data_IF_582364909181
#
_entry.id   IF_582364909181
#
_cell.length_a   1.000
_cell.length_b   1.000
_cell.length_c   1.000
_cell.angle_alpha   90.00
_cell.angle_beta   90.00
_cell.angle_gamma   90.00
#
_symmetry.space_group_name_H-M   'P 1'
#
loop_
_entity.id
_entity.type
_entity.pdbx_description
1 polymer ?
#
# COMPACT_ATOMS: atom_id res chain seq x y z
N UNK A 1 0.26 -26.30 -27.28
CA UNK A 1 1.15 -25.68 -26.45
C UNK A 1 0.63 -25.09 -25.24
N UNK A 2 0.74 -26.14 -24.16
CA UNK A 2 -0.07 -25.13 -22.74
C UNK A 2 0.91 -24.35 -21.75
N UNK A 3 0.56 -23.03 -22.42
CA UNK A 3 1.31 -22.39 -21.59
C UNK A 3 0.25 -22.29 -20.26
N UNK A 4 1.13 -23.03 -19.62
CA UNK A 4 0.72 -23.30 -17.92
C UNK A 4 1.59 -22.19 -17.13
N UNK A 5 0.52 -20.78 -17.25
CA UNK A 5 1.27 -19.88 -16.52
C UNK A 5 1.21 -19.96 -15.30
N UNK A 6 2.78 -20.13 -14.76
CA UNK A 6 3.22 -20.71 -13.77
C UNK A 6 2.69 -19.40 -12.81
N UNK A 7 2.21 -20.28 -11.86
CA UNK A 7 1.87 -19.32 -10.43
C UNK A 7 2.93 -18.23 -9.95
N UNK A 8 1.97 -17.04 -9.24
CA UNK A 8 2.86 -15.67 -9.43
C UNK A 8 3.26 -16.16 -7.81
N UNK A 9 4.58 -15.64 -7.69
CA UNK A 9 5.08 -15.65 -6.35
C UNK A 9 5.98 -14.95 -5.99
N UNK A 10 5.56 -14.22 -5.41
CA UNK A 10 6.20 -13.34 -4.65
C UNK A 10 7.81 -13.53 -3.23
N UNK A 11 8.72 -12.39 -3.08
CA UNK A 11 9.38 -12.52 -2.40
C UNK A 11 9.22 -12.37 -1.28
N UNK A 12 9.38 -12.98 -0.19
CA UNK A 12 9.09 -12.53 1.42
C UNK A 12 9.65 -11.72 1.77
N UNK A 13 8.69 -10.49 2.26
CA UNK A 13 8.86 -9.40 3.05
C UNK A 13 8.92 -9.18 4.39
N UNK A 14 9.14 -8.86 5.13
CA UNK A 14 8.81 -8.94 6.80
C UNK A 14 8.58 -7.31 7.15
N UNK A 15 7.20 -7.04 7.79
CA UNK A 15 6.65 -6.19 8.41
C UNK A 15 7.15 -6.69 9.94
N UNK A 16 7.79 -5.96 10.78
CA UNK A 16 8.16 -5.96 11.95
C UNK A 16 8.68 -7.94 12.18
N UNK A 17 7.75 -8.54 13.03
CA UNK A 17 7.99 -9.41 12.94
C UNK A 17 7.31 -10.66 11.94
N UNK A 18 5.98 -9.87 11.18
CA UNK A 18 5.21 -10.72 10.51
C UNK A 18 5.46 -10.81 9.15
N UNK A 19 6.55 -12.18 8.24
CA UNK A 19 6.29 -12.64 6.92
C UNK A 19 4.88 -12.29 6.31
N UNK A 20 5.16 -11.90 5.48
CA UNK A 20 4.08 -12.10 3.83
C UNK A 20 5.09 -12.21 2.36
N UNK A 21 3.98 -12.55 1.90
CA UNK A 21 4.79 -13.52 0.39
C UNK A 21 5.62 -14.64 0.42
N UNK A 22 5.79 -15.21 -0.63
CA UNK A 22 6.05 -16.58 -0.66
C UNK A 22 5.27 -17.67 0.00
N UNK A 23 5.68 -18.81 0.71
CA UNK A 23 4.93 -19.46 0.99
C UNK A 23 3.76 -19.41 2.30
N UNK A 24 4.20 -17.79 2.91
CA UNK A 24 3.73 -17.34 3.96
C UNK A 24 1.82 -17.04 3.83
N UNK A 25 0.92 -17.36 4.90
CA UNK A 25 -0.61 -17.11 4.60
C UNK A 25 -0.89 -16.15 4.03
N UNK A 26 -1.48 -16.00 3.48
CA UNK A 26 -2.18 -14.35 3.12
C UNK A 26 -2.61 -13.71 4.40
N UNK A 27 -1.98 -12.25 5.08
CA UNK A 27 -2.18 -11.54 5.89
C UNK A 27 -3.01 -10.68 5.80
N UNK A 28 -4.28 -10.34 6.38
CA UNK A 28 -5.45 -9.95 6.96
C UNK A 28 -4.83 -8.24 7.30
N UNK A 29 -5.55 -7.11 6.71
CA UNK A 29 -4.71 -5.98 7.54
C UNK A 29 -6.49 -5.11 7.30
N UNK A 30 -6.69 -4.23 8.47
CA UNK A 30 -7.85 -3.58 8.77
C UNK A 30 -6.88 -1.60 8.93
N UNK A 31 -8.49 -0.79 9.06
CA UNK A 31 -7.51 0.47 9.39
C UNK A 31 -8.20 0.82 10.33
N UNK A 32 -7.40 2.06 11.14
CA UNK A 32 -8.74 2.70 11.66
C UNK A 32 -8.99 3.76 11.08
N UNK A 33 -10.56 4.17 11.81
CA UNK A 33 -11.01 5.65 11.41
C UNK A 33 -11.28 6.62 12.43
N UNK A 34 -10.41 6.28 13.49
CA UNK A 34 -10.41 7.14 14.26
C UNK A 34 -9.37 8.26 14.27
N UNK A 35 -9.30 9.81 14.93
CA UNK A 35 -8.13 10.66 14.75
C UNK A 35 -7.17 10.18 15.49
N UNK A 36 -6.08 10.00 14.40
CA UNK A 36 -4.65 9.67 15.24
C UNK A 36 -4.29 10.51 16.26
N UNK A 37 -4.45 11.90 15.97
CA UNK A 37 -4.08 12.61 17.43
C UNK A 37 -4.83 11.95 18.80
N UNK A 38 -6.05 11.54 18.50
CA UNK A 38 -6.58 11.32 19.52
C UNK A 38 -6.24 9.46 19.75
N UNK A 39 -5.22 9.23 20.85
CA UNK A 39 -4.27 8.12 21.00
C UNK A 39 -5.08 6.92 22.09
N UNK A 40 -6.37 7.34 23.06
CA UNK A 40 -7.37 6.86 23.82
C UNK A 40 -8.22 5.77 22.77
N UNK A 41 -8.91 6.75 21.83
CA UNK A 41 -9.80 6.50 20.91
C UNK A 41 -9.04 5.37 19.28
N UNK A 42 -7.78 5.74 19.33
CA UNK A 42 -7.39 5.04 18.40
C UNK A 42 -6.76 3.65 19.23
N UNK A 43 -5.96 3.57 19.89
CA UNK A 43 -5.57 2.24 20.81
C UNK A 43 -6.57 1.35 20.89
N UNK A 44 -7.64 1.84 21.73
CA UNK A 44 -9.19 1.29 21.87
C UNK A 44 -9.46 0.20 20.46
N UNK A 45 -9.71 1.15 20.00
CA UNK A 45 -10.04 0.87 18.30
C UNK A 45 -9.00 -0.29 17.45
N UNK A 46 -7.39 0.03 17.33
CA UNK A 46 -6.70 -0.60 17.17
C UNK A 46 -6.63 -2.42 17.96
N UNK A 47 -7.09 -2.57 19.40
CA UNK A 47 -7.42 -3.60 20.06
C UNK A 47 -8.94 -4.29 19.16
N UNK A 48 -9.57 -3.98 19.20
CA UNK A 48 -11.00 -4.37 18.83
C UNK A 48 -10.51 -5.19 17.22
N UNK A 49 -9.42 -4.38 16.30
CA UNK A 49 -9.20 -4.84 14.93
C UNK A 49 -8.18 -6.07 14.78
N UNK A 50 -7.35 -6.24 16.14
CA UNK A 50 -6.47 -6.94 16.53
C UNK A 50 -7.07 -8.31 16.95
N UNK A 51 -8.30 -8.06 17.85
CA UNK A 51 -8.68 -8.90 18.50
C UNK A 51 -9.85 -9.72 17.48
N UNK A 52 -10.30 -9.01 16.55
CA UNK A 52 -10.86 -9.38 15.44
C UNK A 52 -10.35 -10.43 14.38
N UNK A 53 -8.57 -10.76 14.88
CA UNK A 53 -8.06 -11.49 13.94
C UNK A 53 -7.27 -10.60 12.65
N UNK A 54 -6.88 -9.82 13.05
CA UNK A 54 -5.79 -8.59 11.86
C UNK A 54 -4.34 -9.15 12.22
N UNK A 55 -3.77 -9.27 11.17
CA UNK A 55 -2.61 -9.17 10.98
C UNK A 55 -1.77 -7.90 11.22
N UNK A 56 -2.03 -7.07 10.41
CA UNK A 56 -2.03 -5.48 10.31
C UNK A 56 -2.86 -4.44 10.70
N UNK A 57 -2.57 -3.46 11.16
CA UNK A 57 -3.25 -2.12 11.68
C UNK A 57 -2.88 -1.43 11.33
N UNK A 58 -3.13 -0.19 10.28
CA UNK A 58 -3.47 1.16 9.54
C UNK A 58 -3.83 2.18 10.23
N UNK A 59 -2.90 2.89 10.11
CA UNK A 59 -3.39 4.26 10.77
C UNK A 59 -3.35 5.51 10.27
N UNK A 60 -4.15 6.42 9.90
CA UNK A 60 -3.70 7.67 8.98
C UNK A 60 -2.77 8.57 9.38
N UNK A 61 -1.50 9.21 8.66
CA UNK A 61 -0.65 10.24 8.81
C UNK A 61 -0.69 11.08 8.21
N UNK A 62 -1.32 12.05 7.83
CA UNK A 62 -1.57 13.24 7.44
C UNK A 62 -0.91 14.05 7.20
N UNK A 63 -0.07 14.12 8.41
CA UNK A 63 1.11 14.87 8.92
C UNK A 63 1.83 14.63 9.65
N UNK A 64 3.01 15.41 10.42
CA UNK A 64 4.41 15.13 11.19
C UNK A 64 3.68 14.75 12.63
N UNK A 65 2.34 15.77 12.95
CA UNK A 65 2.43 15.42 14.42
C UNK A 65 1.26 14.09 14.43
N UNK A 66 0.38 13.71 13.93
CA UNK A 66 -0.45 12.18 13.44
C UNK A 66 0.90 11.14 13.39
N UNK A 67 1.79 11.48 12.70
CA UNK A 67 2.88 10.27 12.30
C UNK A 67 3.87 10.37 13.90
N UNK A 68 3.64 11.52 14.86
CA UNK A 68 5.11 11.51 15.64
C UNK A 68 3.44 11.20 17.34
N UNK A 69 2.50 10.91 16.52
CA UNK A 69 1.58 10.64 18.16
C UNK A 69 1.12 9.00 17.69
N UNK A 70 1.75 8.35 16.36
CA UNK A 70 1.84 6.78 16.43
C UNK A 70 2.74 5.99 17.39
N UNK A 71 4.23 6.75 18.33
CA UNK A 71 4.74 6.29 19.03
C UNK A 71 3.92 5.85 20.25
N UNK A 72 2.81 7.03 20.24
CA UNK A 72 2.21 7.21 22.41
C UNK A 72 1.42 5.76 21.55
N UNK A 73 0.50 5.44 20.56
CA UNK A 73 0.07 4.69 19.97
C UNK A 73 0.04 3.12 20.27
N UNK A 74 1.40 2.91 19.66
CA UNK A 74 2.55 2.37 19.33
C UNK A 74 2.83 1.55 21.22
N UNK A 75 2.95 2.65 21.82
CA UNK A 75 3.12 2.33 23.27
C UNK A 75 2.49 1.60 24.59
N UNK A 76 1.24 2.73 23.85
CA UNK A 76 0.09 2.05 25.16
C UNK A 76 -0.57 0.49 24.49
N UNK A 77 -0.64 0.11 23.36
CA UNK A 77 -0.62 -1.01 23.09
C UNK A 77 0.67 -2.11 23.10
N UNK A 78 1.58 -1.53 23.24
CA UNK A 78 2.82 -2.44 23.60
C UNK A 78 2.50 -2.87 25.13
N UNK A 79 1.94 -1.82 26.38
CA UNK A 79 1.42 -1.85 28.04
C UNK A 79 0.41 -2.98 27.71
N UNK A 80 -0.58 -2.88 26.68
CA UNK A 80 -1.84 -3.68 26.64
C UNK A 80 -1.37 -5.01 26.31
N UNK A 81 -0.30 -5.45 26.15
CA UNK A 81 0.39 -6.83 25.68
C UNK A 81 0.21 -7.04 24.10
N UNK A 82 -0.10 -6.12 23.20
CA UNK A 82 -0.53 -6.14 21.97
C UNK A 82 0.77 -5.84 20.97
N UNK A 83 1.33 -6.83 20.39
CA UNK A 83 2.79 -6.41 19.67
C UNK A 83 2.42 -6.66 17.82
N UNK A 84 1.49 -6.33 17.81
CA UNK A 84 0.54 -6.22 15.94
C UNK A 84 1.70 -5.17 15.55
N UNK A 85 1.80 -5.78 14.20
CA UNK A 85 2.86 -4.02 13.69
C UNK A 85 1.93 -3.07 12.78
N UNK A 86 2.48 -1.63 12.77
CA UNK A 86 1.32 -1.26 12.68
C UNK A 86 1.99 -0.27 11.24
N UNK A 87 0.80 0.21 10.35
CA UNK A 87 1.34 0.38 9.25
C UNK A 87 0.88 2.32 9.33
N UNK A 88 1.99 2.99 8.91
CA UNK A 88 1.30 4.52 8.64
C UNK A 88 0.99 4.59 7.15
N UNK A 89 -0.51 5.38 7.00
CA UNK A 89 -0.56 5.86 5.87
C UNK A 89 -0.74 7.11 5.22
N UNK A 90 0.59 7.43 4.72
CA UNK A 90 0.89 9.09 4.43
C UNK A 90 0.03 9.71 3.11
N UNK A 91 -0.41 10.76 3.58
CA UNK A 91 -0.64 11.47 2.68
C UNK A 91 -0.17 12.47 2.31
N UNK A 92 0.35 12.85 0.95
CA UNK A 92 0.77 14.32 0.87
C UNK A 92 1.88 14.90 1.31
N UNK A 93 1.98 14.39 2.39
CA UNK A 93 3.61 14.77 3.36
C UNK A 93 4.60 13.97 3.51
N UNK A 94 5.44 13.93 2.69
CA UNK A 94 6.83 13.57 2.60
C UNK A 94 7.65 13.65 4.09
N UNK A 95 7.91 14.31 4.94
CA UNK A 95 8.32 14.73 6.16
C UNK A 95 7.44 13.70 6.80
N UNK A 96 6.04 13.49 7.04
CA UNK A 96 5.31 12.63 8.06
C UNK A 96 5.97 11.35 7.34
N UNK A 97 5.92 11.07 6.34
CA UNK A 97 6.51 9.51 6.07
C UNK A 97 8.03 9.60 6.83
N UNK A 98 8.68 9.93 6.84
CA UNK A 98 10.30 10.02 7.74
C UNK A 98 9.84 9.84 8.74
N UNK A 99 9.22 10.58 9.58
CA UNK A 99 9.05 10.67 11.06
C UNK A 99 8.12 9.06 11.17
N UNK A 100 7.22 8.76 10.21
CA UNK A 100 6.49 7.57 10.75
C UNK A 100 7.42 6.28 10.65
N UNK A 101 8.44 6.48 9.65
CA UNK A 101 9.22 5.26 9.12
C UNK A 101 10.14 5.13 10.56
N UNK A 102 10.06 5.27 11.26
CA UNK A 102 11.58 5.70 12.74
C UNK A 102 10.26 4.76 14.01
N UNK A 103 9.22 4.61 13.67
CA UNK A 103 8.33 4.44 14.89
C UNK A 103 7.52 3.00 14.19
N UNK A 104 6.68 2.90 12.99
CA UNK A 104 6.01 1.97 12.55
C UNK A 104 6.88 0.99 11.66
N UNK A 105 6.57 -0.32 11.65
CA UNK A 105 7.20 -1.65 11.09
C UNK A 105 7.14 -1.46 9.27
N UNK A 106 5.94 -0.79 9.15
CA UNK A 106 5.28 0.03 7.39
C UNK A 106 5.22 1.01 7.30
N UNK A 107 5.53 2.00 6.00
CA UNK A 107 4.69 2.91 5.55
C UNK A 107 4.04 2.78 4.38
N UNK A 108 2.83 3.63 4.07
CA UNK A 108 2.17 3.75 2.70
C UNK A 108 2.68 5.08 2.06
N UNK A 109 2.91 4.78 0.95
CA UNK A 109 2.98 5.83 0.09
C UNK A 109 2.54 5.71 -1.01
N UNK A 110 1.82 6.61 -1.71
CA UNK A 110 1.12 6.91 -2.92
C UNK A 110 2.26 7.69 -4.07
N UNK A 111 2.19 6.99 -5.15
CA UNK A 111 3.17 7.54 -6.21
C UNK A 111 2.66 8.86 -6.72
N UNK A 112 1.32 9.30 -7.11
CA UNK A 112 -0.07 10.15 -7.43
C UNK A 112 0.39 11.36 -6.67
N UNK A 113 0.85 11.13 -5.12
CA UNK A 113 0.71 12.51 -4.50
C UNK A 113 1.82 12.65 -3.40
N UNK A 114 3.08 12.01 -3.59
CA UNK A 114 4.26 12.07 -2.55
C UNK A 114 5.12 13.14 -3.13
N UNK A 115 5.22 13.59 -4.21
CA UNK A 115 5.72 14.21 -4.75
C UNK A 115 5.52 14.73 -6.03
N UNK A 116 4.92 14.46 -6.77
CA UNK A 116 3.88 14.63 -8.05
C UNK A 116 3.09 16.03 -7.76
N UNK A 117 2.84 16.62 -8.56
CA UNK A 117 1.92 17.86 -8.59
C UNK A 117 0.78 17.25 -8.93
N UNK A 118 -0.39 17.57 -8.58
CA UNK A 118 -1.83 16.92 -9.11
C UNK A 118 -2.59 18.41 -10.21
N UNK A 119 -1.69 18.90 -10.52
CA UNK A 119 -2.24 20.02 -11.42
C UNK A 119 -1.53 19.37 -12.58
N UNK A 120 -2.78 19.16 -13.38
CA UNK A 120 -1.77 19.24 -14.96
C UNK A 120 -1.65 20.46 -15.69
N UNK A 121 -0.12 20.73 -16.15
CA UNK A 121 -0.40 22.06 -16.66
C UNK A 121 -0.26 22.13 -17.79
N UNK A 122 -1.74 20.83 -18.31
CA UNK A 122 -1.68 20.74 -20.17
C UNK A 122 -0.99 20.19 -21.10
N UNK A 123 0.71 19.93 -20.40
CA UNK A 123 1.89 20.28 -21.68
C UNK A 123 2.59 18.93 -21.02
N UNK A 124 2.16 18.30 -22.40
CA UNK A 124 3.17 16.53 -22.59
C UNK A 124 4.46 17.02 -22.43
N UNK A 125 4.69 16.28 -20.92
CA UNK A 125 6.43 16.61 -20.85
C UNK A 125 7.28 15.84 -22.33
N UNK A 126 8.30 16.29 -22.64
CA UNK A 126 9.60 15.83 -23.20
C UNK A 126 9.87 14.89 -22.39
N UNK A 127 11.01 13.63 -23.29
CA UNK A 127 11.70 12.30 -22.40
C UNK A 127 12.41 13.22 -21.48
N UNK A 128 13.34 14.43 -21.96
CA UNK A 128 14.54 14.97 -20.73
C UNK A 128 13.44 15.32 -19.68
N UNK A 129 12.75 16.15 -19.69
CA UNK A 129 11.57 16.76 -18.79
C UNK A 129 10.86 15.72 -18.15
N UNK A 130 10.45 14.57 -18.59
CA UNK A 130 10.15 13.56 -17.75
C UNK A 130 11.12 12.56 -16.56
N UNK A 131 12.36 12.80 -17.56
CA UNK A 131 13.48 12.26 -16.55
C UNK A 131 14.04 13.23 -15.20
N UNK A 132 14.07 14.75 -15.42
CA UNK A 132 14.67 15.49 -14.64
C UNK A 132 13.30 15.36 -13.21
N UNK A 133 12.04 14.99 -13.51
CA UNK A 133 10.74 14.50 -13.07
C UNK A 133 11.03 13.47 -12.09
N UNK A 134 11.57 12.48 -12.71
CA UNK A 134 12.12 11.11 -12.44
C UNK A 134 13.28 11.23 -11.13
N UNK A 135 14.38 12.14 -11.43
CA UNK A 135 15.50 12.59 -10.51
C UNK A 135 15.16 13.39 -9.68
N UNK A 136 13.55 14.11 -9.58
CA UNK A 136 13.41 14.67 -8.64
C UNK A 136 12.74 14.05 -7.33
N UNK A 137 11.87 12.75 -7.87
CA UNK A 137 11.12 12.41 -7.24
C UNK A 137 12.16 11.03 -6.46
N UNK A 138 13.70 10.68 -7.03
CA UNK A 138 14.47 10.05 -6.36
C UNK A 138 15.20 10.20 -5.02
N UNK A 139 15.19 12.11 -5.85
CA UNK A 139 15.96 12.59 -4.49
C UNK A 139 15.35 12.89 -3.18
N UNK A 140 14.43 13.64 -3.20
CA UNK A 140 13.16 13.50 -2.29
C UNK A 140 12.62 12.06 -1.45
N UNK A 141 12.47 10.84 -2.35
CA UNK A 141 12.42 9.48 -1.97
C UNK A 141 14.08 9.24 -0.58
N UNK A 142 15.18 9.23 -1.01
CA UNK A 142 16.75 9.08 -0.50
C UNK A 142 16.09 9.40 0.94
N UNK A 143 15.99 10.32 1.92
CA UNK A 143 15.91 10.38 3.05
C UNK A 143 14.77 9.02 3.54
N UNK A 144 13.72 8.70 3.21
CA UNK A 144 12.91 8.11 3.47
C UNK A 144 13.38 6.13 3.14
N UNK A 145 14.06 6.48 2.26
CA UNK A 145 14.96 4.90 1.87
C UNK A 145 15.79 4.56 3.19
N UNK A 146 16.08 5.74 3.08
CA UNK A 146 17.84 5.63 4.60
C UNK A 146 17.07 5.17 5.73
N UNK A 147 15.88 5.98 5.76
CA UNK A 147 15.58 5.81 7.66
C UNK A 147 14.98 4.37 7.41
N UNK A 148 14.10 4.20 6.50
CA UNK A 148 13.50 2.79 6.04
C UNK A 148 14.46 1.44 6.24
N UNK A 149 15.70 1.47 4.95
CA UNK A 149 16.97 0.95 5.80
C UNK A 149 17.71 0.50 6.87
N UNK A 150 18.11 1.20 7.62
CA UNK A 150 18.51 1.90 9.18
C UNK A 150 17.32 0.75 9.85
N UNK A 151 15.96 1.38 9.69
CA UNK A 151 15.29 0.99 11.01
C UNK A 151 14.71 -0.47 10.27
N UNK A 152 14.63 -1.28 8.87
CA UNK A 152 13.84 -2.11 8.90
C UNK A 152 12.45 -2.24 8.13
N UNK A 153 12.61 -0.63 8.48
CA UNK A 153 10.58 -0.33 8.02
C UNK A 153 10.36 -0.94 6.64
N UNK A 154 9.11 -1.31 6.35
CA UNK A 154 8.76 -1.89 4.81
C UNK A 154 8.15 -1.00 4.10
N UNK A 155 8.27 -0.94 2.92
CA UNK A 155 7.36 0.36 2.16
C UNK A 155 6.34 -0.35 1.37
N UNK A 156 5.17 -0.02 1.02
CA UNK A 156 3.96 -0.17 0.40
C UNK A 156 3.90 0.88 -0.35
N UNK A 157 4.22 0.86 -1.52
CA UNK A 157 3.96 1.39 -3.07
C UNK A 157 2.43 1.49 -3.04
N UNK A 158 1.61 2.39 -2.87
CA UNK A 158 0.29 2.69 -3.10
C UNK A 158 -0.23 3.24 -4.00
N UNK A 159 -0.59 2.27 -5.28
CA UNK A 159 -1.36 3.13 -6.39
C UNK A 159 -2.63 3.03 -6.01
N UNK A 160 -3.27 4.91 -6.38
CA UNK A 160 -5.04 4.19 -6.72
C UNK A 160 -5.47 5.35 -8.20
N UNK A 161 -6.16 4.52 -8.52
CA UNK A 161 -7.03 5.38 -9.87
C UNK A 161 -7.05 6.85 -9.91
N UNK A 162 -8.13 7.08 -8.61
CA UNK A 162 -8.15 8.32 -8.67
C UNK A 162 -7.08 8.87 -8.30
N UNK A 163 -6.01 8.88 -7.74
CA UNK A 163 -5.14 9.62 -7.85
C UNK A 163 -3.71 9.35 -8.48
N UNK A 164 -3.51 9.37 -9.72
CA UNK A 164 -2.77 9.28 -10.63
C UNK A 164 -1.96 10.60 -10.60
N UNK A 165 -0.49 11.01 -10.79
CA UNK A 165 -0.13 12.38 -10.83
C UNK A 165 -0.65 12.49 -12.37
N UNK A 166 -0.24 13.79 -12.72
CA UNK A 166 -0.94 14.45 -13.38
C UNK A 166 -0.10 14.08 -14.88
N UNK A 167 1.73 13.73 -14.24
CA UNK A 167 2.55 13.22 -15.69
C UNK A 167 2.45 11.98 -16.06
N UNK A 168 1.68 11.11 -15.19
CA UNK A 168 1.43 9.55 -16.03
C UNK A 168 0.33 9.97 -16.72
N UNK A 169 -0.91 10.46 -16.17
CA UNK A 169 -1.99 10.21 -16.82
C UNK A 169 -1.87 11.47 -18.48
N UNK A 170 -1.11 12.22 -18.43
CA UNK A 170 -0.46 12.60 -19.27
C UNK A 170 -0.30 12.03 -20.41
N UNK A 171 0.53 11.07 -20.14
CA UNK A 171 2.10 10.46 -20.66
C UNK A 171 1.33 8.44 -21.26
N UNK A 172 0.28 8.03 -20.03
CA UNK A 172 -0.04 6.69 -20.11
C UNK A 172 -2.23 6.69 -19.99
N UNK A 173 -2.42 7.97 -19.86
CA UNK A 173 -3.47 7.54 -19.66
C UNK A 173 -4.11 7.56 -17.93
N UNK A 174 -5.21 7.71 -17.47
CA UNK A 174 -5.87 7.31 -17.03
C UNK A 174 -6.40 6.01 -16.11
N UNK A 175 -5.85 4.85 -16.60
CA UNK A 175 -5.60 3.39 -17.67
C UNK A 175 -4.92 2.54 -16.33
N UNK A 176 -5.62 1.33 -16.39
CA UNK A 176 -4.54 0.29 -16.04
C UNK A 176 -3.09 0.38 -15.77
N UNK A 177 -3.16 0.15 -17.17
CA UNK A 177 -1.29 0.76 -17.55
C UNK A 177 -0.73 1.81 -17.18
N UNK A 178 -1.54 3.10 -16.45
CA UNK A 178 -1.07 3.97 -16.36
C UNK A 178 -0.51 3.61 -14.52
N UNK A 179 -1.90 3.05 -14.32
CA UNK A 179 -1.46 2.97 -12.96
C UNK A 179 -0.15 1.88 -12.43
N UNK A 180 0.11 0.97 -13.43
CA UNK A 180 1.25 0.16 -13.79
C UNK A 180 2.54 0.50 -13.54
N UNK A 181 2.59 1.63 -14.47
CA UNK A 181 3.83 2.55 -14.61
C UNK A 181 4.09 3.13 -13.53
N UNK A 182 2.98 3.79 -12.98
CA UNK A 182 2.94 5.09 -11.85
C UNK A 182 3.71 4.10 -10.48
N UNK A 183 3.65 2.52 -10.24
CA UNK A 183 4.16 1.88 -9.48
C UNK A 183 5.70 1.13 -10.16
N UNK A 184 5.90 0.78 -10.96
CA UNK A 184 7.45 0.23 -11.76
C UNK A 184 8.34 1.59 -11.41
N UNK A 185 8.01 2.99 -12.33
CA UNK A 185 8.78 3.85 -11.70
C UNK A 185 9.24 4.25 -10.41
N UNK A 186 8.57 3.95 -8.87
CA UNK A 186 8.79 4.27 -7.74
C UNK A 186 9.54 2.45 -7.31
N UNK A 187 9.52 1.52 -8.42
CA UNK A 187 10.30 0.35 -7.75
C UNK A 187 11.32 0.44 -8.28
N UNK A 188 11.62 0.89 -9.37
CA UNK A 188 13.21 1.07 -10.06
C UNK A 188 13.93 2.16 -9.35
N UNK A 189 13.28 3.40 -9.07
CA UNK A 189 14.36 3.94 -8.18
C UNK A 189 14.37 3.51 -6.34
N UNK A 190 13.42 2.25 -6.00
CA UNK A 190 13.73 2.00 -4.73
C UNK A 190 15.15 0.74 -5.01
N UNK A 191 15.20 0.30 -6.24
CA UNK A 191 16.04 -0.76 -6.18
C UNK A 191 17.60 -0.31 -6.60
N UNK A 192 16.86 1.28 -7.27
CA UNK A 192 18.38 1.73 -7.58
C UNK A 192 19.63 1.92 -6.44
N UNK A 193 18.71 2.20 -5.04
CA UNK A 193 18.90 2.06 -3.51
C UNK A 193 18.99 1.17 -3.48
N UNK A 194 19.00 -0.18 -3.40
CA UNK A 194 19.59 -1.55 -3.05
C UNK A 194 17.87 -2.17 -2.48
N UNK A 195 16.85 -0.85 -2.04
CA UNK A 195 16.42 -1.14 -1.12
C UNK A 195 14.52 -2.37 -1.76
N UNK A 196 15.09 -3.50 -0.68
CA UNK A 196 13.94 -4.11 -1.73
C UNK A 196 12.74 -4.62 -0.64
N UNK A 197 12.41 -4.04 0.44
CA UNK A 197 11.37 -4.84 1.51
C UNK A 197 9.97 -3.86 0.81
N UNK A 198 9.68 -3.76 -0.37
CA UNK A 198 8.69 -3.67 -0.62
C UNK A 198 7.19 -4.29 -0.82
N UNK A 199 5.94 -3.44 -0.84
CA UNK A 199 5.17 -4.26 -1.06
C UNK A 199 4.19 -3.55 -1.83
N UNK A 200 3.26 -4.07 -2.84
CA UNK A 200 3.19 -3.05 -3.70
C UNK A 200 1.01 -3.24 -4.35
N UNK A 201 0.88 -2.24 -4.10
CA UNK A 201 -0.63 -2.09 -4.32
C UNK A 201 -1.64 -1.13 -5.50
N UNK A 202 -2.60 -1.95 -6.45
CA UNK A 202 -3.03 -1.35 -7.61
C UNK A 202 -4.63 -1.49 -6.97
N UNK A 203 -5.05 -0.21 -6.50
CA UNK A 203 -6.43 -0.16 -5.98
C UNK A 203 -7.30 1.08 -6.69
N UNK A 204 -8.64 0.74 -7.06
CA UNK A 204 -9.73 1.27 -7.86
C UNK A 204 -10.80 0.81 -7.03
N UNK A 205 -11.59 1.82 -7.08
CA UNK A 205 -13.39 1.47 -6.91
C UNK A 205 -14.07 0.94 -8.09
N UNK A 206 -13.95 0.94 -9.21
CA UNK A 206 -14.09 -0.02 -10.36
C UNK A 206 -13.17 -0.97 -10.27
N UNK A 207 -13.92 -2.49 -9.88
CA UNK A 207 -13.61 -3.99 -9.61
C UNK A 207 -12.59 -4.40 -10.98
N UNK A 208 -12.65 -3.94 -11.92
CA UNK A 208 -12.50 -4.59 -13.66
C UNK A 208 -10.97 -3.60 -13.83
N UNK A 209 -10.54 -2.00 -13.41
CA UNK A 209 -9.39 -2.04 -13.53
C UNK A 209 -8.69 -2.33 -12.81
N UNK A 210 -9.20 -2.33 -11.09
CA UNK A 210 -7.92 -3.12 -9.74
C UNK A 210 -7.73 -4.41 -10.78
N UNK A 211 -8.63 -5.49 -11.05
CA UNK A 211 -8.21 -7.04 -11.47
C UNK A 211 -6.65 -6.58 -12.55
N UNK A 212 -7.48 -5.91 -13.92
CA UNK A 212 -6.68 -5.78 -14.77
C UNK A 212 -5.51 -5.12 -14.08
N UNK A 213 -4.98 -3.94 -13.01
CA UNK A 213 -3.99 -3.50 -13.09
C UNK A 213 -3.21 -4.53 -12.51
N UNK A 214 -3.78 -5.36 -11.21
CA UNK A 214 -2.69 -6.02 -10.90
C UNK A 214 -2.04 -7.55 -11.73
N UNK A 215 -2.74 -7.58 -12.95
CA UNK A 215 -2.70 -8.84 -13.54
C UNK A 215 -1.31 -8.43 -14.34
N UNK A 216 -1.44 -6.68 -14.53
CA UNK A 216 -0.51 -6.41 -15.84
C UNK A 216 0.75 -6.21 -15.16
N UNK A 217 0.16 -5.62 -13.29
CA UNK A 217 1.81 -5.22 -12.69
C UNK A 217 2.57 -6.34 -12.64
N UNK A 218 1.96 -7.73 -12.17
CA UNK A 218 2.64 -9.39 -12.06
C UNK A 218 2.98 -9.74 -13.32
N UNK A 219 2.34 -8.99 -14.56
CA UNK A 219 2.98 -9.46 -15.80
C UNK A 219 4.44 -8.80 -16.08
N UNK A 220 4.46 -7.70 -15.93
CA UNK A 220 5.72 -6.58 -16.47
C UNK A 220 6.90 -6.69 -14.97
N UNK A 221 6.13 -6.75 -13.92
CA UNK A 221 7.45 -7.41 -12.66
C UNK A 221 7.99 -8.83 -13.02
N UNK A 222 7.54 -9.78 -13.52
CA UNK A 222 8.15 -10.93 -14.25
C UNK A 222 8.88 -10.70 -14.97
N UNK A 223 8.25 -9.55 -16.19
CA UNK A 223 9.48 -9.55 -17.05
C UNK A 223 10.68 -8.77 -17.42
N UNK A 224 10.60 -7.74 -15.99
CA UNK A 224 11.62 -7.10 -15.49
C UNK A 224 13.16 -8.36 -14.16
N UNK A 225 12.03 -9.02 -13.72
CA UNK A 225 12.61 -10.11 -12.71
C UNK A 225 12.40 -9.61 -11.34
N UNK A 226 10.89 -8.79 -10.86
CA UNK A 226 10.61 -8.82 -9.64
C UNK A 226 9.43 -8.73 -9.81
N UNK A 227 9.18 -9.21 -8.21
CA UNK A 227 8.69 -10.48 -7.64
C UNK A 227 8.08 -9.98 -5.75
N UNK A 228 7.79 -8.80 -6.22
CA UNK A 228 7.32 -8.08 -4.92
C UNK A 228 5.65 -8.51 -4.17
N UNK A 229 5.70 -8.72 -2.91
CA UNK A 229 4.54 -8.96 -2.66
C UNK A 229 2.85 -7.64 -2.77
N UNK A 230 2.08 -8.01 -3.18
CA UNK A 230 0.87 -7.49 -3.48
C UNK A 230 -0.07 -7.53 -2.13
N UNK A 231 -0.54 -6.04 -2.13
CA UNK A 231 -1.64 -5.76 -1.27
C UNK A 231 -2.71 -5.51 -2.03
N UNK A 232 -4.13 -6.38 -1.95
CA UNK A 232 -5.32 -6.24 -2.66
C UNK A 232 -6.27 -5.30 -1.73
N UNK A 233 -7.04 -5.05 -2.39
CA UNK A 233 -8.52 -4.24 -2.08
C UNK A 233 -8.79 -3.22 -2.78
N UNK A 234 -10.41 -3.42 -3.19
CA UNK A 234 -11.26 -2.46 -3.64
C UNK A 234 -11.70 -0.97 -3.02
N UNK A 235 -11.22 -0.26 -3.25
CA UNK A 235 -11.29 0.89 -3.04
C UNK A 235 -12.69 1.59 -2.77
N UNK A 236 -13.54 2.32 -1.74
CA UNK A 236 -14.66 2.20 -1.67
C UNK A 236 -15.86 1.23 -2.26
N UNK A 237 -15.48 0.19 -1.71
CA UNK A 237 -16.05 -0.98 -2.51
C UNK A 237 -17.80 -0.68 -1.33
N UNK A 238 -17.81 -0.03 -0.63
CA UNK A 238 -19.45 0.50 0.16
C UNK A 238 -19.70 -0.51 1.53
N UNK A 239 -21.20 -0.39 1.55
CA UNK A 239 -21.51 -1.01 2.34
C UNK A 239 -22.15 -2.40 2.49
N UNK A 240 -22.71 -3.05 3.68
CA UNK A 240 -23.92 -4.39 3.27
C UNK A 240 -23.31 -5.09 2.53
N UNK A 241 -24.14 -5.80 1.76
CA UNK A 241 -23.67 -6.79 0.35
C UNK A 241 -23.07 -6.66 -0.39
N UNK A 242 -23.20 -5.49 -1.00
CA UNK A 242 -22.42 -4.53 -2.07
C UNK A 242 -21.11 -4.83 -1.77
N UNK A 243 -20.69 -4.31 -0.75
CA UNK A 243 -19.56 -3.98 -0.36
C UNK A 243 -18.81 -5.78 -0.21
N UNK A 244 -19.34 -5.86 0.30
CA UNK A 244 -19.10 -7.64 0.62
C UNK A 244 -18.61 -8.61 -0.83
N UNK A 245 -19.61 -8.14 -1.99
CA UNK A 245 -19.80 -8.90 -3.29
C UNK A 245 -18.69 -8.08 -3.60
N UNK A 246 -18.42 -6.61 -4.30
CA UNK A 246 -17.45 -5.73 -4.85
C UNK A 246 -16.07 -6.44 -4.67
N UNK A 247 -15.55 -6.50 -3.16
CA UNK A 247 -14.97 -6.79 -2.57
C UNK A 247 -14.37 -8.60 -2.80
N UNK A 248 -15.00 -9.39 -2.38
CA UNK A 248 -15.18 -11.01 -3.16
C UNK A 248 -15.11 -10.95 -4.27
N UNK A 249 -15.74 -10.34 -4.87
CA UNK A 249 -15.44 -10.59 -6.61
C UNK A 249 -13.92 -9.95 -7.18
N UNK A 250 -13.95 -8.60 -6.37
CA UNK A 250 -11.83 -8.10 -6.79
C UNK A 250 -11.13 -8.67 -5.92
N UNK A 251 -11.31 -9.05 -5.21
CA UNK A 251 -9.46 -9.71 -3.98
C UNK A 251 -10.03 -11.25 -4.41
N UNK A 252 -11.41 -11.84 -4.81
CA UNK A 252 -11.58 -13.56 -4.55
C UNK A 252 -10.77 -13.76 -5.94
N UNK A 253 -11.29 -13.01 -7.45
CA UNK A 253 -10.87 -13.28 -8.55
C UNK A 253 -9.21 -13.41 -8.76
N UNK A 254 -8.46 -12.44 -8.06
CA UNK A 254 -6.75 -12.32 -7.96
C UNK A 254 -6.06 -13.04 -7.45
N UNK A 255 -6.70 -13.62 -6.05
CA UNK A 255 -6.25 -14.75 -5.21
C UNK A 255 -6.73 -16.20 -5.94
N UNK A 256 -7.69 -16.52 -6.34
CA UNK A 256 -7.78 -17.55 -7.56
C UNK A 256 -6.74 -17.70 -8.43
N UNK A 257 -6.13 -16.51 -8.88
CA UNK A 257 -5.15 -16.75 -9.49
C UNK A 257 -3.61 -17.10 -9.16
N UNK A 258 -3.97 -16.90 -7.38
CA UNK A 258 -2.25 -17.07 -6.84
C UNK A 258 -1.96 -15.36 -6.86
N UNK A 259 -2.53 -14.53 -6.91
CA UNK A 259 -1.76 -13.30 -6.96
C UNK A 259 -2.49 -12.49 -5.63
N UNK A 260 -1.77 -12.01 -4.43
CA UNK A 260 -2.03 -11.75 -3.55
C UNK A 260 -1.16 -11.93 -2.07
N UNK A 261 -0.61 -11.49 -1.49
CA UNK A 261 0.07 -11.67 -0.60
C UNK A 261 -0.71 -11.18 0.54
N UNK A 262 -1.48 -10.06 1.18
CA UNK A 262 -2.01 -9.33 1.95
C UNK A 262 -3.36 -9.13 1.52
N UNK A 263 -4.55 -8.65 2.10
CA UNK A 263 -5.79 -7.82 1.95
C UNK A 263 -6.42 -7.21 2.72
N UNK A 264 -7.06 -5.82 2.20
CA UNK A 264 -8.25 -5.30 2.85
C UNK A 264 -9.05 -5.51 2.38
N UNK A 265 -10.15 -5.68 3.07
CA UNK A 265 -12.08 -5.77 2.56
C UNK A 265 -12.13 -4.28 3.57
N UNK A 266 -12.60 -3.46 2.46
CA UNK A 266 -12.70 -1.93 2.86
C UNK A 266 -14.39 -1.43 2.83
N UNK A 267 -15.19 -1.42 3.81
CA UNK A 267 -16.17 -1.24 3.66
C UNK A 267 -16.95 0.31 4.94
N UNK A 268 -17.96 0.60 4.37
CA UNK A 268 -18.50 1.51 5.34
C UNK A 268 -18.51 0.98 6.88
N UNK A 269 -18.35 0.41 7.31
CA UNK A 269 -18.39 -0.42 8.78
C UNK A 269 -17.68 -0.15 9.81
N UNK A 270 -17.42 -0.41 11.10
CA UNK A 270 -16.68 -0.42 11.69
C UNK A 270 -15.74 -1.29 11.39
N UNK A 271 -14.21 -0.60 11.02
CA UNK A 271 -13.35 -1.44 10.69
C UNK A 271 -13.24 -2.97 11.22
N UNK A 272 -13.01 -3.49 12.30
CA UNK A 272 -13.21 -4.74 13.00
C UNK A 272 -14.17 -5.42 12.08
N UNK A 273 -15.21 -5.47 11.46
CA UNK A 273 -16.22 -6.06 10.95
C UNK A 273 -15.32 -6.06 9.67
N UNK A 274 -14.30 -5.60 9.21
CA UNK A 274 -14.25 -6.03 7.98
C UNK A 274 -12.95 -7.45 7.80
N UNK A 275 -12.44 -7.75 8.73
CA UNK A 275 -11.66 -8.74 9.30
C UNK A 275 -12.55 -10.36 9.07
N UNK A 276 -13.82 -10.64 9.78
CA UNK A 276 -14.68 -11.74 9.09
C UNK A 276 -14.72 -11.65 8.00
N UNK A 277 -15.45 -11.13 6.98
CA UNK A 277 -15.35 -10.75 5.76
C UNK A 277 -14.46 -11.09 4.90
N UNK A 278 -12.84 -10.81 5.54
CA UNK A 278 -11.59 -11.17 4.69
C UNK A 278 -11.08 -12.45 4.77
N UNK A 279 -11.83 -13.22 5.91
CA UNK A 279 -11.20 -14.43 6.37
C UNK A 279 -12.53 -15.52 5.85
N UNK A 280 -13.69 -15.00 4.93
CA UNK A 280 -14.31 -15.70 4.55
C UNK A 280 -14.26 -15.93 3.12
#
# INVERSE_FOLDING_TARGET
>A
MDNEVKPYRSSVVFVGSVPLGGDYPIRIQSMTNTDTLDTEASVAQCIRIIEAGADFVRLAAQGTKEARNLENIKKELLKAGYNTPLIADIHFNPAAAEVAAEIVEKVRINPGNYVDRRSSSGKILSDSEYEEELERIHTRLLPLINICHRNNTAIRIGVNHGSLSARIIERYGNTPQGMVYSAIEFIKIFRAENFHRLVISMKSSDTSVMIEANRLLVKMMQQEGYYYPLHLGVTEAGEGEDGRVRSAAGIGTLLAEGIGDTIRVSLTEEPEKEIPVAKM
#
